data_IF_097389952063
#
_entry.id   IF_097389952063
#
_cell.length_a   1.000
_cell.length_b   1.000
_cell.length_c   1.000
_cell.angle_alpha   90.00
_cell.angle_beta   90.00
_cell.angle_gamma   90.00
#
_symmetry.space_group_name_H-M   'P 1'
#
loop_
_entity.id
_entity.type
_entity.pdbx_description
1 polymer ?
#
# COMPACT_ATOMS: atom_id res chain seq x y z
N UNK A 1 33.44 -27.36 25.75
CA UNK A 1 34.78 -26.86 26.08
C UNK A 1 34.42 -25.50 26.56
N UNK A 2 34.23 -25.19 27.44
CA UNK A 2 33.95 -23.67 27.97
C UNK A 2 35.78 -23.16 27.77
N UNK A 3 36.15 -22.21 26.97
CA UNK A 3 37.34 -21.60 27.07
C UNK A 3 37.24 -20.50 27.92
N UNK A 4 37.67 -20.31 28.90
CA UNK A 4 37.78 -19.31 30.24
C UNK A 4 38.10 -17.88 29.38
N UNK A 5 36.88 -17.56 29.69
CA UNK A 5 36.88 -15.86 29.37
C UNK A 5 37.38 -14.65 30.69
N UNK A 6 38.64 -14.09 30.23
CA UNK A 6 38.85 -13.09 31.56
C UNK A 6 37.89 -12.29 31.78
N UNK A 7 37.73 -12.24 33.10
CA UNK A 7 36.82 -11.19 33.78
C UNK A 7 37.27 -9.61 33.52
N UNK A 8 36.09 -9.36 32.24
CA UNK A 8 36.59 -7.62 32.25
C UNK A 8 35.75 -7.19 33.03
N UNK A 9 36.23 -6.07 33.65
CA UNK A 9 35.79 -5.30 34.71
C UNK A 9 34.60 -4.63 34.36
N UNK A 10 34.06 -4.32 33.07
CA UNK A 10 32.75 -4.23 32.66
C UNK A 10 32.53 -4.50 31.70
N UNK A 11 31.78 -5.76 32.05
CA UNK A 11 31.15 -6.13 30.38
C UNK A 11 29.32 -5.63 30.51
N UNK A 12 29.52 -4.80 29.88
CA UNK A 12 28.59 -3.44 29.27
C UNK A 12 27.25 -4.42 28.21
N UNK A 13 27.50 -5.81 28.61
CA UNK A 13 26.24 -6.70 28.32
C UNK A 13 24.77 -6.15 28.85
N UNK A 14 24.37 -5.44 28.09
CA UNK A 14 23.05 -5.54 27.84
C UNK A 14 22.19 -4.65 29.55
N UNK A 15 22.69 -3.85 30.21
CA UNK A 15 21.59 -3.11 30.92
C UNK A 15 20.65 -2.18 30.04
N UNK A 16 21.29 -2.44 29.09
CA UNK A 16 20.06 -1.73 28.19
C UNK A 16 18.96 -2.77 27.59
N UNK A 17 19.25 -3.48 28.06
CA UNK A 17 17.81 -4.52 27.99
C UNK A 17 17.06 -4.61 29.17
N UNK A 18 17.54 -4.14 30.31
CA UNK A 18 16.83 -4.52 31.33
C UNK A 18 15.73 -2.94 31.79
N UNK A 19 16.15 -1.99 31.29
CA UNK A 19 15.05 -1.07 31.29
C UNK A 19 14.08 -1.32 31.02
N UNK A 20 12.97 -2.26 31.43
CA UNK A 20 11.68 -2.10 31.41
C UNK A 20 11.28 -1.01 32.04
N UNK A 21 11.11 0.48 31.34
CA UNK A 21 10.36 1.37 32.04
C UNK A 21 8.98 1.28 32.82
N UNK A 22 9.12 1.49 34.07
CA UNK A 22 8.17 1.24 34.95
C UNK A 22 6.68 1.73 34.15
N UNK A 23 7.00 1.41 33.16
CA UNK A 23 5.03 2.10 32.49
C UNK A 23 4.84 0.78 32.11
N UNK A 24 3.53 0.16 33.09
CA UNK A 24 3.10 -0.80 32.36
C UNK A 24 2.73 -0.60 30.47
N UNK A 25 2.65 -1.55 29.68
CA UNK A 25 2.40 -1.09 28.17
C UNK A 25 1.01 -0.65 27.64
N UNK A 26 0.91 0.99 27.77
CA UNK A 26 -0.99 0.76 27.87
C UNK A 26 -1.86 0.13 27.14
N UNK A 27 -2.51 -0.23 27.89
CA UNK A 27 -3.56 -1.43 27.57
C UNK A 27 -3.67 -1.32 25.70
N UNK A 28 -3.66 -2.55 25.05
CA UNK A 28 -4.15 -1.96 23.22
C UNK A 28 -5.43 -2.12 23.61
N UNK A 29 -6.37 -0.82 22.71
CA UNK A 29 -7.34 -0.22 22.75
C UNK A 29 -7.99 -1.16 21.48
N UNK A 30 -8.97 -1.98 21.44
CA UNK A 30 -9.13 -2.62 20.42
C UNK A 30 -9.97 -1.10 19.91
N UNK A 31 -9.60 -1.48 18.49
CA UNK A 31 -10.06 -0.28 17.17
C UNK A 31 -11.56 -0.35 17.70
N UNK A 32 -12.41 0.90 17.60
CA UNK A 32 -13.86 0.95 17.84
C UNK A 32 -14.25 0.59 16.23
N UNK A 33 -15.17 0.02 16.22
CA UNK A 33 -16.12 -0.33 15.16
C UNK A 33 -16.30 0.93 14.40
N UNK A 34 -16.55 2.18 14.26
CA UNK A 34 -16.26 3.07 13.65
C UNK A 34 -14.63 3.44 12.64
N UNK A 35 -13.88 3.08 13.20
CA UNK A 35 -12.39 3.03 12.70
C UNK A 35 -12.21 1.84 12.02
N UNK A 36 -12.96 0.89 11.91
CA UNK A 36 -12.83 -0.19 11.24
C UNK A 36 -13.56 -0.02 10.02
N UNK A 37 -14.64 0.39 9.83
CA UNK A 37 -15.18 0.71 8.70
C UNK A 37 -15.13 1.95 8.33
N UNK A 38 -14.32 3.11 8.21
CA UNK A 38 -14.06 4.19 7.54
C UNK A 38 -12.76 3.45 6.99
N UNK A 39 -11.94 2.49 7.91
CA UNK A 39 -10.76 1.80 6.97
C UNK A 39 -11.39 0.79 5.63
N UNK A 40 -12.63 0.23 5.78
CA UNK A 40 -13.21 -0.65 5.14
C UNK A 40 -13.68 -0.12 3.80
N UNK A 41 -14.12 1.20 4.35
CA UNK A 41 -15.30 1.79 3.17
C UNK A 41 -13.95 2.59 2.23
N UNK A 42 -12.80 3.28 2.54
CA UNK A 42 -11.59 3.69 2.08
C UNK A 42 -11.47 2.69 1.31
N UNK A 43 -10.85 1.73 1.34
CA UNK A 43 -10.51 0.21 0.70
C UNK A 43 -11.29 -0.20 -0.70
N UNK A 44 -12.82 -0.19 -0.15
CA UNK A 44 -13.60 0.06 -1.04
C UNK A 44 -13.84 0.75 -1.78
N UNK A 45 -14.25 2.00 -1.68
CA UNK A 45 -13.89 3.01 -2.87
C UNK A 45 -12.65 3.26 -3.88
N UNK A 46 -11.61 2.88 -3.19
CA UNK A 46 -10.23 3.17 -4.63
C UNK A 46 -10.43 1.53 -4.95
N UNK A 47 -10.52 0.59 -4.46
CA UNK A 47 -11.32 -0.54 -5.20
C UNK A 47 -12.17 -0.54 -6.64
N UNK A 48 -13.26 0.24 -6.13
CA UNK A 48 -14.34 0.12 -7.23
C UNK A 48 -13.93 1.59 -8.00
N UNK A 49 -12.95 2.78 -7.76
CA UNK A 49 -12.32 3.63 -8.40
C UNK A 49 -11.60 2.96 -9.66
N UNK A 50 -11.19 2.05 -9.27
CA UNK A 50 -9.82 0.87 -10.11
C UNK A 50 -10.75 0.72 -11.03
N UNK A 51 -11.50 -0.52 -10.64
CA UNK A 51 -12.36 -1.54 -11.51
C UNK A 51 -13.12 0.01 -12.55
N UNK A 52 -13.83 0.66 -12.13
CA UNK A 52 -14.30 1.45 -12.94
C UNK A 52 -13.22 2.09 -13.91
N UNK A 53 -12.25 2.81 -13.57
CA UNK A 53 -11.10 2.90 -14.29
C UNK A 53 -11.27 1.80 -15.47
N UNK A 54 -10.54 1.03 -15.26
CA UNK A 54 -10.29 -0.06 -16.04
C UNK A 54 -11.74 -0.54 -17.12
N UNK A 55 -12.92 -0.31 -16.54
CA UNK A 55 -13.71 -0.72 -17.11
C UNK A 55 -14.40 0.43 -18.60
N UNK A 56 -14.07 1.42 -18.02
CA UNK A 56 -14.31 2.64 -18.83
C UNK A 56 -13.26 2.61 -19.79
N UNK A 57 -12.43 2.52 -19.12
CA UNK A 57 -10.55 2.64 -20.06
C UNK A 57 -10.34 1.54 -21.00
N UNK A 58 -10.89 0.44 -20.78
CA UNK A 58 -11.11 -1.26 -21.58
C UNK A 58 -10.99 -0.89 -23.08
N UNK A 59 -11.77 0.25 -23.46
CA UNK A 59 -12.35 0.23 -24.82
C UNK A 59 -11.43 1.22 -25.48
N UNK A 60 -10.70 1.99 -24.96
CA UNK A 60 -9.72 3.11 -25.30
C UNK A 60 -8.03 2.12 -26.10
N UNK A 61 -8.57 1.04 -25.49
CA UNK A 61 -7.21 0.13 -25.67
C UNK A 61 -7.37 -0.70 -26.64
N UNK A 62 -8.52 -0.84 -27.25
CA UNK A 62 -8.84 -1.83 -28.17
C UNK A 62 -8.44 -1.44 -29.90
N UNK A 63 -7.57 -1.75 -30.34
CA UNK A 63 -6.83 -0.99 -31.64
C UNK A 63 -7.83 -0.98 -32.73
N UNK A 64 -8.98 -1.62 -32.64
CA UNK A 64 -10.19 -1.68 -33.98
C UNK A 64 -11.24 -1.03 -33.77
N UNK A 65 -11.48 -0.48 -32.42
CA UNK A 65 -11.77 1.35 -31.81
C UNK A 65 -11.25 2.23 -32.77
N UNK A 66 -9.89 2.03 -32.43
CA UNK A 66 -8.93 3.38 -32.86
C UNK A 66 -8.92 3.72 -34.02
N UNK A 67 -9.12 2.48 -34.92
CA UNK A 67 -9.72 2.25 -36.62
C UNK A 67 -10.86 3.42 -36.93
N UNK A 68 -11.78 3.26 -35.89
CA UNK A 68 -13.45 4.40 -36.40
C UNK A 68 -13.06 5.81 -36.50
N UNK A 69 -12.29 6.10 -35.57
CA UNK A 69 -12.30 7.47 -35.02
C UNK A 69 -10.73 8.09 -35.93
N UNK A 70 -9.90 7.42 -36.01
CA UNK A 70 -8.69 7.52 -37.15
C UNK A 70 -8.79 7.92 -38.48
N UNK A 71 -9.57 6.94 -38.85
CA UNK A 71 -10.38 6.92 -40.57
C UNK A 71 -11.11 8.11 -40.88
N UNK A 72 -12.02 8.84 -40.03
CA UNK A 72 -12.75 9.80 -40.48
C UNK A 72 -12.11 11.21 -41.19
N UNK A 73 -10.35 11.22 -40.01
CA UNK A 73 -9.98 12.92 -40.68
C UNK A 73 -9.30 12.75 -41.64
N UNK A 74 -8.90 11.37 -42.17
CA UNK A 74 -8.48 11.44 -43.13
C UNK A 74 -9.11 11.35 -44.83
N UNK A 75 -10.08 10.87 -44.53
CA UNK A 75 -10.88 10.86 -45.68
C UNK A 75 -11.94 12.48 -45.97
N UNK A 76 -11.69 13.30 -44.47
CA UNK A 76 -12.16 14.86 -44.96
C UNK A 76 -11.54 15.63 -45.40
N UNK A 77 -10.21 14.99 -45.10
CA UNK A 77 -8.21 15.72 -46.28
C UNK A 77 -8.70 15.23 -47.20
N UNK A 78 -9.04 14.20 -47.81
CA UNK A 78 -8.68 13.86 -48.90
C UNK A 78 -9.79 14.00 -50.35
N UNK A 79 -10.95 15.32 -49.69
CA UNK A 79 -11.72 15.22 -50.41
C UNK A 79 -11.05 16.89 -51.49
N UNK A 80 -10.59 17.02 -52.65
CA UNK A 80 -10.60 18.03 -53.16
C UNK A 80 -11.05 19.10 -53.71
#
# INVERSE_FOLDING_TARGET
MFRRGEPVPFAFIAEAESFQSNVAPPPRTRPSRLRIAGRALGTVLVLAGLVAAALLGAPALDPHQQGSVGSQHEEAARTP
#
